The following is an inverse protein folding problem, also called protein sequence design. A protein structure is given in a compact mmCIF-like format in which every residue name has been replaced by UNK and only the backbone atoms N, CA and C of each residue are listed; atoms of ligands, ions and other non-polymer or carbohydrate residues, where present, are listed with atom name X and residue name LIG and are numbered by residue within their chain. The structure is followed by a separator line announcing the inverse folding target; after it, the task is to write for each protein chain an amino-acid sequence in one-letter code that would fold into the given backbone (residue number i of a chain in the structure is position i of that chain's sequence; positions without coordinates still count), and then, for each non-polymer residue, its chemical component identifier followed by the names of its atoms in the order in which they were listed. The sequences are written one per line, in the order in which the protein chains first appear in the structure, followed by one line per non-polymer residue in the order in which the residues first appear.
data_IF_977065283494
#
_entry.id   IF_977065283494
#
_cell.length_a   1.000
_cell.length_b   1.000
_cell.length_c   1.000
_cell.angle_alpha   90.00
_cell.angle_beta   90.00
_cell.angle_gamma   90.00
#
_symmetry.space_group_name_H-M   'P 1'
#
loop_
_entity.id
_entity.type
_entity.pdbx_description
1 polymer ?
#
# COMPACT_ATOMS: atom_id res chain seq x y z
N UNK A 1 -26.45 2.58 11.71
CA UNK A 1 -25.06 1.40 11.96
C UNK A 1 -24.65 1.71 13.79
N UNK A 2 -24.96 0.65 14.68
CA UNK A 2 -24.09 0.38 15.96
C UNK A 2 -22.64 0.88 15.90
N UNK A 3 -21.90 1.74 16.43
CA UNK A 3 -20.87 1.89 16.42
C UNK A 3 -19.66 1.03 17.14
N UNK A 4 -19.21 0.34 16.81
CA UNK A 4 -18.24 -0.95 17.43
C UNK A 4 -16.85 0.03 18.24
N UNK A 5 -16.29 0.02 18.90
CA UNK A 5 -15.02 0.57 19.91
C UNK A 5 -14.34 -0.41 20.05
N UNK A 6 -13.18 -0.43 19.66
CA UNK A 6 -11.74 -1.46 19.84
C UNK A 6 -10.86 -0.95 20.55
N UNK A 7 -10.48 -1.24 21.58
CA UNK A 7 -9.08 -1.08 22.51
C UNK A 7 -7.52 -1.17 22.44
N UNK A 8 -6.83 -0.58 22.16
CA UNK A 8 -5.13 -1.28 22.62
C UNK A 8 -4.92 -2.03 21.80
N UNK A 9 -4.07 -2.75 21.94
CA UNK A 9 -3.49 -3.96 20.83
C UNK A 9 -4.69 -4.57 20.05
N UNK A 10 -5.81 -4.67 20.54
CA UNK A 10 -6.74 -5.60 19.67
C UNK A 10 -7.37 -4.37 18.53
N UNK A 11 -7.42 -3.21 18.63
CA UNK A 11 -7.72 -2.28 17.18
C UNK A 11 -6.32 -2.24 16.80
N UNK A 12 -5.08 -2.30 17.13
CA UNK A 12 -4.13 -2.63 16.32
C UNK A 12 -3.86 -3.36 15.22
N UNK A 13 -4.20 -4.97 15.97
CA UNK A 13 -3.82 -6.39 15.25
C UNK A 13 -4.82 -5.99 14.45
N UNK A 14 -6.13 -5.67 14.89
CA UNK A 14 -7.28 -6.16 13.54
C UNK A 14 -6.62 -5.44 12.02
N UNK A 15 -6.60 -4.06 12.33
CA UNK A 15 -6.42 -3.08 11.50
C UNK A 15 -5.00 -3.79 10.65
N UNK A 16 -3.84 -3.83 11.43
CA UNK A 16 -2.65 -4.53 11.08
C UNK A 16 -3.19 -5.85 9.76
N UNK A 17 -3.96 -6.92 10.60
CA UNK A 17 -4.58 -7.98 10.03
C UNK A 17 -5.19 -7.75 8.66
N UNK A 18 -6.10 -6.67 8.83
CA UNK A 18 -6.45 -6.35 7.10
C UNK A 18 -5.89 -5.78 6.51
N UNK A 19 -5.14 -4.69 6.84
CA UNK A 19 -3.38 -4.63 6.22
C UNK A 19 -3.02 -5.18 5.17
N UNK A 20 -2.58 -6.34 6.17
CA UNK A 20 -1.89 -7.55 5.76
C UNK A 20 -2.75 -8.36 4.88
N UNK A 21 -4.14 -8.51 4.99
CA UNK A 21 -4.89 -9.12 3.61
C UNK A 21 -4.58 -8.35 2.32
N UNK A 22 -4.85 -7.23 2.41
CA UNK A 22 -4.29 -6.31 0.88
C UNK A 22 -3.05 -6.41 0.19
N UNK A 23 -1.94 -6.14 1.69
CA UNK A 23 -0.65 -6.25 0.83
C UNK A 23 -0.29 -7.52 0.51
N UNK A 24 -0.81 -8.61 1.05
CA UNK A 24 -0.75 -10.52 0.69
C UNK A 24 -1.24 -10.32 -0.95
N UNK A 25 -2.85 -9.90 -1.24
CA UNK A 25 -3.01 -9.39 -2.22
C UNK A 25 -2.06 -9.13 -3.58
N UNK A 26 -2.19 -7.32 -2.82
CA UNK A 26 -0.95 -6.65 -4.02
C UNK A 26 0.31 -7.45 -4.15
N UNK A 27 1.20 -7.76 -3.20
CA UNK A 27 2.87 -7.82 -3.69
C UNK A 27 2.80 -8.57 -4.70
N UNK A 28 1.74 -9.81 -5.03
CA UNK A 28 2.07 -10.86 -6.02
C UNK A 28 2.77 -10.22 -7.29
N UNK A 29 1.53 -9.25 -7.45
CA UNK A 29 2.05 -8.33 -8.80
C UNK A 29 3.65 -7.25 -8.88
N UNK A 30 3.96 -7.34 -7.52
CA UNK A 30 5.40 -6.35 -7.51
C UNK A 30 6.68 -6.73 -8.36
N UNK A 31 6.98 -5.79 -8.92
CA UNK A 31 8.31 -6.01 -9.60
C UNK A 31 8.83 -6.74 -10.85
N UNK A 32 9.75 -7.20 -11.41
CA UNK A 32 9.67 -7.56 -12.77
C UNK A 32 9.22 -8.91 -12.86
N UNK A 33 9.32 -10.29 -11.92
CA UNK A 33 8.61 -11.44 -11.95
C UNK A 33 7.34 -10.98 -10.70
N UNK A 34 6.54 -10.16 -11.52
CA UNK A 34 5.31 -10.03 -10.42
C UNK A 34 4.51 -11.28 -11.62
N UNK A 35 3.27 -10.95 -10.87
CA UNK A 35 2.09 -12.70 -11.41
C UNK A 35 0.75 -11.66 -11.52
N UNK A 36 0.42 -12.50 -12.64
CA UNK A 36 -1.02 -11.92 -12.85
C UNK A 36 -1.91 -12.60 -11.71
N UNK A 37 -3.19 -11.98 -11.13
CA UNK A 37 -3.68 -12.02 -10.61
C UNK A 37 -5.62 -12.09 -11.30
N UNK A 38 -5.88 -13.08 -11.03
CA UNK A 38 -7.54 -13.64 -11.54
C UNK A 38 -8.46 -12.60 -10.31
N UNK A 39 -9.31 -12.12 -11.25
CA UNK A 39 -10.58 -11.32 -10.57
C UNK A 39 -11.65 -11.64 -10.78
N UNK A 40 -12.59 -12.51 -9.59
CA UNK A 40 -13.68 -12.89 -9.81
C UNK A 40 -14.40 -11.77 -10.04
N UNK A 41 -15.74 -11.73 -11.04
CA UNK A 41 -16.83 -10.50 -11.17
C UNK A 41 -18.12 -11.28 -11.13
N UNK A 42 -19.08 -10.32 -10.44
CA UNK A 42 -20.29 -11.23 -10.28
C UNK A 42 -20.93 -11.61 -11.33
N UNK A 43 -20.86 -10.67 -12.43
CA UNK A 43 -21.15 -10.88 -14.01
C UNK A 43 -19.76 -11.22 -14.76
N UNK A 44 -20.11 -11.45 -15.65
CA UNK A 44 -19.03 -11.69 -17.22
C UNK A 44 -17.85 -12.72 -17.12
N UNK A 45 -16.09 -12.46 -17.61
CA UNK A 45 -16.04 -13.50 -17.27
C UNK A 45 -14.79 -12.77 -15.93
N UNK A 46 -13.67 -13.52 -15.63
CA UNK A 46 -12.73 -13.16 -14.41
C UNK A 46 -11.97 -12.13 -15.30
N UNK A 47 -11.53 -11.27 -14.62
CA UNK A 47 -10.73 -10.37 -15.43
C UNK A 47 -9.22 -10.97 -14.42
N UNK A 48 -7.74 -10.96 -15.68
CA UNK A 48 -7.15 -11.30 -15.31
C UNK A 48 -6.26 -9.86 -15.50
N UNK A 49 -5.10 -9.33 -14.75
CA UNK A 49 -4.51 -8.33 -14.19
C UNK A 49 -3.01 -8.99 -13.32
N UNK A 50 -2.42 -7.94 -14.10
CA UNK A 50 -0.91 -7.64 -13.01
C UNK A 50 -0.77 -6.23 -12.06
N UNK A 51 -1.90 -5.08 -12.71
CA UNK A 51 -1.82 -3.52 -12.18
C UNK A 51 -2.15 -3.58 -10.65
N UNK A 52 -1.52 -3.23 -9.52
CA UNK A 52 -1.62 -3.09 -8.60
C UNK A 52 -2.64 -2.61 -8.00
N UNK A 53 -3.27 -1.43 -8.78
CA UNK A 53 -4.16 -0.94 -8.36
C UNK A 53 -5.40 -1.91 -8.73
N UNK A 54 -5.68 -2.20 -9.90
CA UNK A 54 -6.90 -3.14 -9.69
C UNK A 54 -7.34 -4.13 -8.92
N UNK A 55 -6.21 -4.84 -8.80
CA UNK A 55 -6.30 -5.41 -7.34
C UNK A 55 -6.51 -5.19 -6.32
N UNK A 56 -5.99 -3.83 -6.11
CA UNK A 56 -6.22 -3.16 -4.64
C UNK A 56 -7.41 -2.99 -4.04
N UNK A 57 -8.27 -2.29 -5.51
CA UNK A 57 -9.57 -2.33 -5.66
C UNK A 57 -10.51 -3.01 -5.59
N UNK A 58 -10.12 -4.50 -6.24
CA UNK A 58 -10.53 -5.39 -5.95
C UNK A 58 -10.76 -6.02 -4.67
N UNK A 59 -9.86 -6.26 -3.72
CA UNK A 59 -9.76 -6.63 -2.36
C UNK A 59 -10.84 -5.68 -1.48
N UNK A 60 -12.26 -6.25 -1.37
CA UNK A 60 -13.04 -5.71 -0.26
C UNK A 60 -13.24 -7.25 0.72
N UNK A 61 -12.92 -6.47 2.00
CA UNK A 61 -13.38 -7.09 3.08
C UNK A 61 -14.62 -7.08 3.97
N UNK A 62 -15.14 -8.11 4.67
CA UNK A 62 -16.38 -7.99 5.25
C UNK A 62 -16.22 -7.10 6.25
N UNK A 63 -17.46 -5.83 6.51
CA UNK A 63 -17.39 -4.49 7.26
C UNK A 63 -18.37 -4.88 8.68
N UNK A 64 -18.96 -6.31 8.82
CA UNK A 64 -19.49 -6.46 9.77
C UNK A 64 -18.59 -6.80 11.13
N UNK A 65 -19.40 -6.93 12.22
CA UNK A 65 -19.00 -6.41 13.51
C UNK A 65 -17.62 -6.77 14.16
N UNK A 66 -17.83 -8.16 13.43
CA UNK A 66 -16.19 -8.67 13.88
C UNK A 66 -14.57 -8.11 12.50
N UNK A 67 -15.07 -8.06 11.77
CA UNK A 67 -14.15 -7.88 10.78
C UNK A 67 -14.44 -6.39 10.25
N UNK A 68 -15.06 -5.23 11.07
CA UNK A 68 -14.39 -4.15 10.57
C UNK A 68 -13.74 -3.06 11.37
N UNK A 69 -12.61 -3.81 11.87
CA UNK A 69 -11.23 -3.00 12.34
C UNK A 69 -10.33 -3.51 10.84
N UNK A 70 -10.62 -5.07 10.32
CA UNK A 70 -9.42 -5.46 9.37
C UNK A 70 -10.00 -4.28 7.78
N UNK A 71 -11.40 -4.47 7.82
CA UNK A 71 -11.88 -3.62 6.66
C UNK A 71 -11.03 -2.24 6.73
N UNK A 72 -11.46 -1.65 7.98
CA UNK A 72 -10.62 -0.06 7.89
C UNK A 72 -8.97 -0.57 7.86
N UNK A 73 -8.46 -1.18 8.13
CA UNK A 73 -6.96 -1.64 7.63
C UNK A 73 -6.88 -1.69 6.13
N UNK A 74 -7.60 -2.85 5.80
CA UNK A 74 -7.00 -2.30 4.37
C UNK A 74 -7.82 -1.09 3.55
N UNK A 75 -8.70 -0.26 3.67
CA UNK A 75 -9.11 0.78 3.31
C UNK A 75 -8.17 2.06 3.83
N UNK A 76 -7.12 1.69 4.56
CA UNK A 76 -6.46 2.80 5.21
C UNK A 76 -5.49 2.82 4.02
N UNK A 77 -4.42 1.62 3.94
CA UNK A 77 -3.59 1.12 2.42
C UNK A 77 -3.96 1.72 1.22
N UNK A 78 -5.85 1.24 0.99
CA UNK A 78 -5.96 1.35 -0.31
C UNK A 78 -6.22 3.26 -0.53
N UNK A 79 -6.41 3.89 0.21
CA UNK A 79 -6.09 5.01 0.31
C UNK A 79 -5.04 5.60 0.13
N UNK A 80 -3.97 5.28 0.89
CA UNK A 80 -2.90 5.83 0.15
C UNK A 80 -2.36 5.47 -0.78
N UNK A 81 -2.32 4.38 -1.68
CA UNK A 81 -2.34 4.06 -3.24
C UNK A 81 -3.33 4.66 -4.04
N UNK A 82 -4.14 4.95 -3.76
CA UNK A 82 -5.22 6.22 -4.80
C UNK A 82 -4.64 7.41 -4.66
N UNK A 83 -4.17 8.20 -3.40
CA UNK A 83 -3.58 9.20 -3.34
C UNK A 83 -2.22 9.75 -3.87
N UNK A 84 -1.70 8.35 -3.92
CA UNK A 84 -0.51 8.18 -5.09
C UNK A 84 -0.56 7.96 -6.30
N UNK A 85 -1.47 7.51 -6.57
CA UNK A 85 -2.35 7.05 -8.02
C UNK A 85 -2.49 8.38 -8.72
N UNK A 86 -2.61 9.48 -7.81
CA UNK A 86 -3.92 10.97 -8.48
C UNK A 86 -2.65 11.72 -8.68
N UNK A 87 -1.98 11.75 -7.80
CA UNK A 87 -0.45 12.60 -8.08
C UNK A 87 1.01 11.85 -8.89
N UNK A 88 0.88 11.00 -9.03
CA UNK A 88 2.31 10.12 -9.68
C UNK A 88 1.45 9.68 -11.00
N UNK A 89 0.36 8.90 -10.76
CA UNK A 89 -0.25 7.95 -12.10
C UNK A 89 0.58 6.49 -11.65
N UNK A 90 1.22 6.29 -10.68
CA UNK A 90 2.61 5.04 -11.01
C UNK A 90 2.38 4.62 -9.15
N UNK A 91 3.28 3.92 -9.11
CA UNK A 91 3.91 3.16 -7.99
C UNK A 91 3.24 3.11 -7.03
N UNK A 92 1.67 2.59 -7.08
CA UNK A 92 0.55 1.91 -6.41
C UNK A 92 0.90 0.60 -5.99
N UNK A 93 1.65 0.02 -6.24
CA UNK A 93 2.24 -1.33 -5.50
C UNK A 93 2.89 -1.37 -4.81
N UNK A 94 4.13 0.05 -4.69
CA UNK A 94 5.24 0.06 -4.15
C UNK A 94 4.86 0.83 -2.71
N UNK A 95 3.60 1.44 -2.99
CA UNK A 95 3.36 1.88 -1.54
C UNK A 95 2.83 1.36 -0.69
N UNK A 96 1.67 0.44 -1.12
CA UNK A 96 1.11 -0.79 -0.79
C UNK A 96 2.25 -1.30 0.09
N UNK A 97 3.15 -2.24 -0.67
CA UNK A 97 4.14 -2.75 0.12
C UNK A 97 5.23 -1.99 1.22
N UNK A 98 5.12 -0.90 1.12
CA UNK A 98 6.03 -0.01 1.78
C UNK A 98 5.58 0.10 3.21
N UNK A 99 4.07 0.34 2.86
CA UNK A 99 3.07 1.19 4.05
C UNK A 99 3.01 0.31 5.06
N UNK A 100 2.63 -1.16 4.32
CA UNK A 100 2.14 -2.26 5.21
C UNK A 100 3.72 -2.54 6.19
N UNK A 101 4.45 -2.36 5.50
CA UNK A 101 6.20 -3.07 6.06
C UNK A 101 6.10 -2.23 7.28
N UNK A 102 6.08 -0.71 7.18
CA UNK A 102 6.32 -0.10 8.31
C UNK A 102 5.39 -0.09 9.05
N UNK A 103 4.42 -0.41 8.81
CA UNK A 103 3.21 -0.60 9.73
C UNK A 103 3.64 -1.86 10.27
N UNK A 104 3.85 -2.81 9.88
CA UNK A 104 4.26 -4.01 10.68
C UNK A 104 5.03 -4.01 11.37
N UNK A 105 6.57 -3.44 11.18
CA UNK A 105 7.85 -2.87 11.89
C UNK A 105 7.00 -2.24 13.29
N UNK A 106 6.57 -0.88 12.99
CA UNK A 106 6.04 -0.27 13.79
C UNK A 106 5.47 -0.38 15.26
N UNK A 107 4.43 -1.28 14.78
CA UNK A 107 3.71 -2.25 15.48
C UNK A 107 4.44 -3.54 16.54
N UNK A 108 5.33 -3.77 15.93
CA UNK A 108 6.37 -4.78 16.67
C UNK A 108 7.04 -3.97 17.78
N UNK A 109 7.95 -2.20 17.46
CA UNK A 109 8.40 -1.94 18.37
C UNK A 109 7.13 -0.95 19.58
N UNK A 110 6.23 -0.59 18.81
CA UNK A 110 5.10 -0.40 20.19
C UNK A 110 4.41 -1.68 21.01
N UNK A 111 4.41 -2.33 20.57
CA UNK A 111 4.33 -3.52 21.36
C UNK A 111 5.46 -4.41 22.71
N UNK A 112 6.85 -3.98 21.68
CA UNK A 112 8.35 -3.93 23.24
C UNK A 112 8.09 -2.57 23.97
N UNK A 113 7.33 -1.34 23.45
CA UNK A 113 6.99 -0.90 24.83
C UNK A 113 8.34 1.04 24.06
N UNK A 114 7.92 0.78 22.82
CA UNK A 114 8.72 1.99 22.21
C UNK A 114 7.37 3.09 22.40
N UNK A 115 7.61 4.66 22.81
CA UNK A 115 6.79 5.66 22.27
C UNK A 115 5.91 5.81 21.08
N UNK A 116 5.01 6.04 20.46
CA UNK A 116 4.44 5.86 19.19
C UNK A 116 4.68 6.99 18.89
N UNK A 117 5.07 7.86 19.74
CA UNK A 117 4.84 9.82 19.42
C UNK A 117 6.54 9.66 18.99
N UNK A 118 6.92 9.44 19.70
CA UNK A 118 8.67 8.85 19.33
C UNK A 118 9.00 8.68 18.27
N UNK A 119 8.56 7.21 17.92
CA UNK A 119 8.07 6.15 16.65
C UNK A 119 7.86 7.47 15.09
N UNK A 120 6.53 7.29 15.54
CA UNK A 120 5.91 8.02 14.23
C UNK A 120 7.18 9.50 14.08
N UNK A 121 7.72 10.32 14.65
CA UNK A 121 8.53 11.37 14.31
C UNK A 121 10.07 10.68 13.93
N UNK A 122 10.07 9.61 14.31
CA UNK A 122 11.70 8.88 13.73
C UNK A 122 11.26 8.54 12.32
N UNK A 123 9.46 7.83 11.96
CA UNK A 123 9.67 8.00 10.93
C UNK A 123 9.70 8.83 9.83
N UNK A 124 8.92 9.95 10.20
CA UNK A 124 9.02 11.60 9.39
C UNK A 124 10.47 12.07 9.18
N UNK A 125 11.03 11.83 10.07
CA UNK A 125 12.64 12.10 10.00
C UNK A 125 13.31 11.37 8.61
N UNK A 126 13.24 9.78 9.29
CA UNK A 126 13.86 9.02 7.94
C UNK A 126 13.28 9.15 6.83
N UNK A 127 11.65 9.37 6.68
CA UNK A 127 11.39 10.15 5.26
C UNK A 127 11.86 11.28 4.28
N UNK A 128 12.08 12.40 5.21
CA UNK A 128 12.66 13.39 4.38
C UNK A 128 14.24 13.25 4.44
N UNK A 129 14.88 12.27 5.36
CA UNK A 129 16.19 12.06 4.39
C UNK A 129 16.29 11.24 3.58
N UNK A 130 15.37 10.41 3.28
CA UNK A 130 14.91 9.42 2.34
C UNK A 130 15.02 9.88 1.01
N UNK A 131 13.94 11.03 0.79
CA UNK A 131 13.87 12.16 -0.42
C UNK A 131 14.64 12.62 -0.81
N UNK A 132 15.48 13.27 0.01
CA UNK A 132 16.74 14.31 0.38
C UNK A 132 17.43 12.96 -0.57
N UNK A 133 17.87 11.98 -0.33
CA UNK A 133 18.74 11.05 -0.94
C UNK A 133 18.19 10.44 -2.42
N UNK A 134 17.05 10.88 -2.41
CA UNK A 134 16.20 9.71 -4.36
C UNK A 134 16.57 11.27 -5.07
N UNK A 135 16.30 12.22 -4.52
CA UNK A 135 16.61 13.36 -4.87
C UNK A 135 17.85 13.74 -5.88
N UNK A 136 19.25 13.39 -4.84
CA UNK A 136 20.07 13.58 -5.25
C UNK A 136 20.99 12.50 -6.53
N UNK A 137 19.83 11.23 -6.51
CA UNK A 137 20.19 9.85 -7.46
C UNK A 137 19.29 10.24 -8.54
N UNK A 138 18.36 10.82 -8.61
CA UNK A 138 17.55 10.97 -9.62
C UNK A 138 18.22 11.99 -10.73
N UNK A 139 17.88 11.33 -11.98
CA UNK A 139 18.09 11.37 -13.24
C UNK A 139 17.51 12.64 -13.99
N UNK A 140 18.18 13.92 -14.77
CA UNK A 140 16.93 14.72 -15.19
C UNK A 140 16.82 14.15 -16.38
N UNK A 141 15.62 13.48 -17.12
CA UNK A 141 15.18 13.18 -18.27
C UNK A 141 14.78 14.42 -19.59
N UNK A 142 14.38 15.70 -19.00
CA UNK A 142 14.04 16.75 -19.60
C UNK A 142 14.57 16.87 -21.14
N UNK A 143 14.21 16.62 -21.97
CA UNK A 143 14.38 16.94 -23.42
C UNK A 143 15.32 15.45 -23.88
N UNK A 144 15.41 15.13 -22.92
CA UNK A 144 16.00 13.08 -23.99
C UNK A 144 14.53 12.17 -24.17
N UNK A 145 14.33 12.27 -25.56
CA UNK A 145 13.00 11.61 -25.61
C UNK A 145 13.33 10.05 -25.87
N UNK A 146 14.61 10.07 -26.13
CA UNK A 146 14.89 8.19 -25.42
C UNK A 146 14.57 7.53 -23.94
N UNK A 147 14.99 8.37 -23.05
CA UNK A 147 14.88 8.19 -21.57
C UNK A 147 12.90 8.36 -21.34
N UNK A 148 12.54 9.28 -22.04
CA UNK A 148 10.80 9.53 -21.63
C UNK A 148 10.36 8.24 -21.88
N UNK A 149 10.66 7.71 -23.48
CA UNK A 149 9.60 6.67 -23.57
C UNK A 149 10.26 5.35 -23.42
N UNK A 150 11.52 5.10 -22.88
CA UNK A 150 11.64 4.05 -21.38
C UNK A 150 11.26 3.98 -20.14
N UNK A 151 10.88 5.40 -19.98
CA UNK A 151 9.97 5.67 -18.69
C UNK A 151 8.30 5.12 -19.23
N UNK A 152 7.98 5.40 -20.08
CA UNK A 152 6.63 5.36 -20.23
C UNK A 152 6.32 4.36 -20.88
N UNK A 153 7.28 3.15 -21.64
CA UNK A 153 7.16 1.87 -21.65
C UNK A 153 6.93 1.26 -20.07
N UNK A 154 8.23 1.61 -19.42
CA UNK A 154 7.63 0.74 -18.20
C UNK A 154 6.37 1.12 -17.21
N UNK A 155 5.96 2.29 -17.42
CA UNK A 155 4.93 2.43 -16.86
C UNK A 155 3.54 1.83 -16.98
N UNK A 156 3.86 1.59 -18.82
CA UNK A 156 2.41 1.04 -19.99
C UNK A 156 2.58 -0.51 -19.34
N UNK A 157 3.33 -1.01 -18.99
CA UNK A 157 3.77 -2.85 -18.68
C UNK A 157 3.79 -3.45 -19.65
#
# INVERSE_FOLDING_TARGET
MAKKIFYTSEARDKVLSGAKQLYDAVKVTFGPKGQNVVIEKSYGAPTITHDGVTVAEAVELPSDEENLGEAIGAKLIKTAAQKLNKVAGDGTTTVTVLTYNILAEANKLIAAGVNPMELRKGIEDAGAEIIKGIEKSAEKIEGNDSKVAEVASISAG
#
